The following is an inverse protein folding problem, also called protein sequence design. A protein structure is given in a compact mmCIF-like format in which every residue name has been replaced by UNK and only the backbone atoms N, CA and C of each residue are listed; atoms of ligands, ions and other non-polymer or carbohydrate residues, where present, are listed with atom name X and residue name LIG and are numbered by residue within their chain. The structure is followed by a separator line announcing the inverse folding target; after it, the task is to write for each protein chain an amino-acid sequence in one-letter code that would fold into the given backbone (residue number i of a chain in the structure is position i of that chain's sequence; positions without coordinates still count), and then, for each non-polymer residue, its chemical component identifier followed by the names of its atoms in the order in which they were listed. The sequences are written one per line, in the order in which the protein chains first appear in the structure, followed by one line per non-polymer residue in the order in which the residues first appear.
data_IF_173491163959
#
_entry.id   IF_173491163959
#
_cell.length_a   1.000
_cell.length_b   1.000
_cell.length_c   1.000
_cell.angle_alpha   90.00
_cell.angle_beta   90.00
_cell.angle_gamma   90.00
#
_symmetry.space_group_name_H-M   'P 1'
#
loop_
_entity.id
_entity.type
_entity.pdbx_description
1 polymer ?
#
# COMPACT_ATOMS: atom_id res chain seq x y z
N UNK A 1 -2.56 -18.59 -27.03
CA UNK A 1 -2.40 -19.06 -26.04
C UNK A 1 -3.22 -20.35 -25.88
N UNK A 2 -2.09 -21.26 -25.37
CA UNK A 2 -2.97 -22.70 -25.54
C UNK A 2 -3.42 -22.81 -23.97
N UNK A 3 -4.17 -23.76 -23.62
CA UNK A 3 -5.54 -23.95 -22.67
C UNK A 3 -4.15 -24.43 -21.56
N UNK A 4 -3.26 -25.04 -22.00
CA UNK A 4 -2.11 -25.52 -20.94
C UNK A 4 -1.33 -24.69 -20.25
N UNK A 5 -1.31 -23.19 -21.08
CA UNK A 5 -0.69 -21.66 -20.55
C UNK A 5 -1.36 -21.43 -19.31
N UNK A 6 -2.70 -21.18 -19.71
CA UNK A 6 -3.98 -20.78 -19.03
C UNK A 6 -3.80 -21.57 -17.70
N UNK A 7 -3.75 -22.68 -17.61
CA UNK A 7 -3.47 -23.58 -16.08
C UNK A 7 -2.42 -23.45 -15.76
N UNK A 8 -1.49 -23.50 -16.01
CA UNK A 8 -0.02 -22.97 -15.09
C UNK A 8 -0.51 -21.57 -15.01
N UNK A 9 -0.51 -20.88 -15.91
CA UNK A 9 -1.17 -19.33 -14.94
C UNK A 9 -1.73 -19.49 -13.51
N UNK A 10 -2.84 -19.75 -13.88
CA UNK A 10 -3.89 -20.23 -12.46
C UNK A 10 -2.93 -20.48 -11.62
N UNK A 11 -2.41 -21.73 -11.82
CA UNK A 11 -1.86 -22.54 -10.73
C UNK A 11 -0.21 -21.28 -10.11
N UNK A 12 0.10 -20.67 -10.79
CA UNK A 12 1.22 -19.82 -10.31
C UNK A 12 0.37 -18.96 -9.43
N UNK A 13 -1.21 -18.11 -9.70
CA UNK A 13 -1.25 -17.12 -9.14
C UNK A 13 -2.08 -18.16 -7.75
N UNK A 14 -2.41 -19.42 -7.46
CA UNK A 14 -2.96 -19.92 -6.76
C UNK A 14 -1.48 -20.03 -6.02
N UNK A 15 -0.47 -20.53 -6.29
CA UNK A 15 0.81 -20.87 -5.25
C UNK A 15 0.99 -19.47 -4.84
N UNK A 16 1.09 -18.47 -5.15
CA UNK A 16 1.30 -17.09 -4.93
C UNK A 16 0.37 -17.05 -3.64
N UNK A 17 -1.02 -17.15 -3.51
CA UNK A 17 -2.35 -16.72 -2.88
C UNK A 17 -1.89 -17.53 -1.31
N UNK A 18 -1.45 -19.21 -2.12
CA UNK A 18 -0.89 -19.78 -0.73
C UNK A 18 0.14 -19.17 -0.20
N UNK A 19 1.26 -19.13 -0.78
CA UNK A 19 2.89 -18.36 -0.20
C UNK A 19 2.47 -17.47 1.01
N UNK A 20 1.39 -16.31 -0.13
CA UNK A 20 0.73 -14.79 0.61
C UNK A 20 -0.02 -15.56 2.06
N UNK A 21 -0.74 -16.39 2.30
CA UNK A 21 -1.64 -16.83 3.48
C UNK A 21 -0.57 -17.52 4.71
N UNK A 22 0.43 -17.83 4.42
CA UNK A 22 1.38 -17.80 5.36
C UNK A 22 2.21 -16.58 6.31
N UNK A 23 2.85 -15.96 4.76
CA UNK A 23 3.37 -14.55 5.06
C UNK A 23 2.49 -13.71 5.42
N UNK A 24 1.52 -13.07 5.49
CA UNK A 24 0.63 -12.52 5.82
C UNK A 24 0.24 -12.24 7.56
N UNK A 25 0.55 -13.85 7.97
CA UNK A 25 0.14 -13.81 9.24
C UNK A 25 1.64 -13.35 10.45
N UNK A 26 3.11 -13.01 9.77
CA UNK A 26 4.14 -12.47 10.49
C UNK A 26 3.81 -10.86 10.22
N UNK A 27 4.04 -10.17 11.61
CA UNK A 27 3.43 -8.98 11.92
C UNK A 27 5.08 -7.98 11.51
N UNK A 28 4.74 -7.18 10.65
CA UNK A 28 5.63 -6.04 10.03
C UNK A 28 6.54 -6.50 8.69
N UNK A 29 5.93 -7.57 8.28
CA UNK A 29 6.40 -8.25 7.49
C UNK A 29 5.65 -7.93 6.07
N UNK A 30 5.73 -6.66 4.74
CA UNK A 30 4.79 -5.93 3.94
C UNK A 30 5.33 -7.17 2.70
N UNK A 31 4.02 -7.45 1.78
CA UNK A 31 4.00 -8.28 0.64
C UNK A 31 5.15 -7.61 -0.42
N UNK A 32 5.45 -6.32 -0.42
CA UNK A 32 6.29 -6.05 -1.40
C UNK A 32 7.72 -5.93 -1.10
N UNK A 33 8.12 -5.94 0.06
CA UNK A 33 9.34 -6.27 0.49
C UNK A 33 9.87 -8.37 -0.19
N UNK A 34 8.54 -9.14 0.24
CA UNK A 34 8.20 -10.15 -0.12
C UNK A 34 8.90 -10.30 -1.91
N UNK A 35 8.25 -9.80 -2.04
CA UNK A 35 8.32 -9.23 -3.52
C UNK A 35 9.72 -9.00 -4.23
N UNK A 36 10.14 -7.62 -3.38
CA UNK A 36 11.91 -7.34 -3.79
C UNK A 36 12.46 -8.84 -3.87
N UNK A 37 12.71 -9.17 -2.47
CA UNK A 37 13.33 -10.20 -2.39
C UNK A 37 13.01 -11.69 -3.49
N UNK A 38 12.06 -12.10 -3.78
CA UNK A 38 11.96 -13.00 -4.87
C UNK A 38 12.83 -12.09 -6.05
N UNK A 39 12.67 -10.66 -6.70
CA UNK A 39 13.28 -10.25 -7.81
C UNK A 39 14.51 -10.33 -7.08
N UNK A 40 14.94 -9.80 -6.24
CA UNK A 40 16.47 -9.96 -5.69
C UNK A 40 17.13 -11.42 -6.05
N UNK A 41 16.35 -12.43 -5.64
CA UNK A 41 17.14 -13.77 -5.58
C UNK A 41 16.71 -14.35 -7.23
N UNK A 42 16.28 -13.85 -8.30
CA UNK A 42 15.78 -14.00 -9.32
C UNK A 42 17.08 -13.56 -10.59
N UNK A 43 17.29 -12.23 -9.94
CA UNK A 43 18.43 -11.63 -10.53
C UNK A 43 19.92 -12.19 -10.21
N UNK A 44 20.25 -12.57 -8.73
CA UNK A 44 21.65 -13.19 -8.19
C UNK A 44 21.53 -14.62 -8.33
N UNK A 45 20.73 -15.83 -8.85
CA UNK A 45 20.23 -16.93 -8.79
C UNK A 45 20.44 -17.43 -10.25
N UNK A 46 19.82 -16.47 -10.98
CA UNK A 46 19.48 -16.84 -12.40
C UNK A 46 17.77 -16.57 -12.45
N UNK A 47 17.48 -16.57 -13.59
CA UNK A 47 15.80 -17.11 -13.58
C UNK A 47 15.15 -18.26 -13.45
N UNK A 48 14.65 -18.08 -12.47
CA UNK A 48 14.24 -19.99 -11.84
C UNK A 48 12.63 -19.76 -12.53
N UNK A 49 11.77 -18.90 -13.14
CA UNK A 49 10.52 -18.93 -13.28
C UNK A 49 10.32 -17.92 -14.24
N UNK A 50 9.73 -18.40 -15.37
CA UNK A 50 9.60 -16.94 -16.64
C UNK A 50 8.88 -15.83 -16.21
N UNK A 51 9.10 -14.57 -16.38
CA UNK A 51 8.82 -13.33 -16.17
C UNK A 51 7.40 -13.28 -16.15
N UNK A 52 6.61 -14.01 -17.35
CA UNK A 52 5.10 -13.88 -17.17
C UNK A 52 4.68 -14.48 -15.79
N UNK A 53 4.96 -15.87 -15.78
CA UNK A 53 4.81 -16.71 -14.60
C UNK A 53 5.11 -16.34 -13.14
N UNK A 54 6.25 -15.62 -13.05
CA UNK A 54 6.42 -14.62 -12.01
C UNK A 54 5.44 -13.23 -11.30
N UNK A 55 4.87 -12.93 -12.83
CA UNK A 55 3.54 -11.79 -13.11
C UNK A 55 2.35 -12.57 -12.28
N UNK A 56 1.87 -13.40 -12.86
CA UNK A 56 1.00 -14.16 -11.85
C UNK A 56 1.02 -14.73 -10.86
N UNK A 57 2.03 -15.04 -10.15
CA UNK A 57 2.37 -15.61 -9.03
C UNK A 57 2.40 -14.28 -7.69
N UNK A 58 3.01 -12.83 -8.23
CA UNK A 58 2.82 -11.67 -7.77
C UNK A 58 1.31 -11.20 -7.79
N UNK A 59 0.69 -11.78 -8.73
CA UNK A 59 -0.73 -11.37 -8.71
C UNK A 59 -1.98 -11.59 -7.76
N UNK A 60 -1.65 -13.28 -7.74
CA UNK A 60 -1.74 -14.05 -6.54
C UNK A 60 -1.32 -13.75 -4.82
N UNK A 61 -0.17 -13.26 -4.66
CA UNK A 61 0.50 -12.94 -3.61
C UNK A 61 -0.14 -11.32 -3.12
N UNK A 62 -0.02 -10.47 -3.91
CA UNK A 62 -0.36 -9.31 -3.39
C UNK A 62 -2.04 -9.31 -3.49
N UNK A 63 -3.11 -9.83 -4.10
CA UNK A 63 -4.09 -9.74 -3.77
C UNK A 63 -4.74 -10.95 -2.34
N UNK A 64 -4.29 -11.87 -2.23
CA UNK A 64 -4.45 -12.70 -0.98
C UNK A 64 -3.56 -11.98 0.35
N UNK A 65 -2.89 -11.57 0.21
CA UNK A 65 -2.02 -10.53 1.36
C UNK A 65 -2.92 -9.58 1.60
N UNK A 66 -3.57 -9.39 0.50
CA UNK A 66 -4.28 -7.40 0.88
C UNK A 66 -5.39 -8.18 2.06
N UNK A 67 -6.04 -9.15 1.50
CA UNK A 67 -7.53 -9.48 2.62
C UNK A 67 -6.88 -10.45 3.93
N UNK A 68 -5.93 -11.16 3.80
CA UNK A 68 -5.29 -11.92 4.94
C UNK A 68 -4.24 -10.88 5.90
N UNK A 69 -3.87 -9.90 5.65
CA UNK A 69 -3.37 -8.97 6.41
C UNK A 69 -3.98 -8.14 6.96
N UNK A 70 -5.25 -8.22 6.91
CA UNK A 70 -6.39 -8.03 8.01
C UNK A 70 -6.14 -8.79 9.54
N UNK A 71 -5.95 -10.03 9.21
CA UNK A 71 -5.53 -10.72 10.46
C UNK A 71 -4.62 -10.34 11.66
N UNK A 72 -3.60 -10.03 11.03
CA UNK A 72 -2.37 -9.47 12.42
C UNK A 72 -2.67 -7.76 12.43
N UNK A 73 -3.41 -7.44 11.21
CA UNK A 73 -3.74 -5.74 11.96
C UNK A 73 -4.73 -5.91 12.54
N UNK A 74 -5.58 -6.40 12.38
CA UNK A 74 -6.57 -6.67 13.42
C UNK A 74 -6.08 -7.10 15.06
N UNK A 75 -5.41 -8.33 15.29
CA UNK A 75 -5.64 -9.17 16.61
C UNK A 75 -3.94 -8.82 16.81
N UNK A 76 -2.88 -8.24 16.30
CA UNK A 76 -1.77 -8.03 16.79
C UNK A 76 -1.73 -6.17 17.10
N UNK A 77 -2.39 -5.45 16.50
CA UNK A 77 -2.43 -4.48 16.34
C UNK A 77 -1.04 -3.78 15.53
N UNK A 78 -0.94 -4.66 14.47
CA UNK A 78 0.37 -4.50 13.48
C UNK A 78 -0.31 -4.15 12.15
N UNK A 79 -0.56 -2.99 11.94
CA UNK A 79 -1.24 -2.66 10.58
C UNK A 79 -0.54 -2.27 9.53
N UNK A 80 -0.45 -2.01 8.76
CA UNK A 80 0.27 -1.39 7.36
C UNK A 80 -0.35 -0.43 6.95
N UNK A 81 0.21 0.18 6.07
CA UNK A 81 -0.44 2.23 5.56
C UNK A 81 -1.48 1.39 4.99
N UNK A 82 -1.99 0.07 4.15
CA UNK A 82 -3.02 -0.21 3.14
C UNK A 82 -4.17 -0.47 4.00
N UNK A 83 -3.83 -0.85 5.51
CA UNK A 83 -5.28 -0.84 6.34
C UNK A 83 -5.35 0.15 7.58
N UNK A 84 -4.57 1.35 7.25
CA UNK A 84 -4.92 2.57 8.62
C UNK A 84 -6.32 2.74 8.78
N UNK A 85 -7.22 2.96 7.61
CA UNK A 85 -8.26 3.28 7.76
C UNK A 85 -9.15 2.04 8.44
N UNK A 86 -8.89 0.93 8.94
CA UNK A 86 -9.68 -0.56 9.60
C UNK A 86 -9.51 -0.08 10.66
N UNK A 87 -7.65 0.37 11.51
CA UNK A 87 -7.31 0.14 12.78
C UNK A 87 -8.25 0.54 13.72
N UNK A 88 -8.88 1.61 13.52
CA UNK A 88 -9.47 2.76 14.62
C UNK A 88 -10.63 1.35 15.01
N UNK A 89 -11.99 1.46 13.96
CA UNK A 89 -12.59 0.38 14.58
C UNK A 89 -12.49 -0.96 14.72
N UNK A 90 -11.48 -1.48 14.06
CA UNK A 90 -10.81 -2.81 14.39
C UNK A 90 -10.59 -2.85 15.58
N UNK A 91 -9.77 -1.76 16.19
CA UNK A 91 -9.38 -2.12 17.52
C UNK A 91 -10.53 -2.11 18.85
N UNK A 92 -11.72 -1.16 18.48
CA UNK A 92 -13.00 -1.23 19.33
C UNK A 92 -13.40 -2.20 19.28
N UNK A 93 -13.65 -3.10 18.39
CA UNK A 93 -13.96 -4.59 18.47
C UNK A 93 -13.42 -5.52 19.02
N UNK A 94 -12.23 -5.41 18.71
CA UNK A 94 -11.21 -6.26 20.12
C UNK A 94 -10.95 -6.18 20.84
N UNK A 95 -11.05 -4.29 21.32
CA UNK A 95 -11.83 -4.21 23.02
C UNK A 95 -13.04 -4.78 23.94
N UNK A 96 -13.80 -4.93 22.40
CA UNK A 96 -15.07 -5.58 22.84
C UNK A 96 -15.47 -6.98 22.53
N UNK A 97 -13.96 -7.76 22.96
CA UNK A 97 -13.80 -8.83 22.42
C UNK A 97 -14.59 -9.62 20.98
N UNK A 98 -14.42 -8.62 20.36
CA UNK A 98 -15.47 -8.75 18.97
C UNK A 98 -14.20 -8.75 17.64
N UNK A 99 -13.30 -9.02 17.74
CA UNK A 99 -11.84 -9.04 17.12
C UNK A 99 -12.23 -9.99 15.63
N UNK A 100 -12.56 -11.17 16.04
CA UNK A 100 -13.16 -12.01 14.83
C UNK A 100 -14.54 -11.35 13.84
N UNK A 101 -15.15 -10.63 14.59
CA UNK A 101 -16.71 -9.71 13.74
C UNK A 101 -15.94 -8.57 12.59
N UNK A 102 -14.79 -8.35 13.67
CA UNK A 102 -14.17 -7.27 12.84
C UNK A 102 -13.54 -7.50 11.23
N UNK A 103 -12.72 -8.78 11.71
CA UNK A 103 -12.44 -9.48 10.54
C UNK A 103 -12.99 -10.04 9.55
N UNK A 104 -14.07 -10.31 9.95
CA UNK A 104 -15.10 -10.70 8.89
C UNK A 104 -15.93 -9.80 8.32
N UNK A 105 -16.26 -8.73 8.89
CA UNK A 105 -16.72 -7.91 8.15
C UNK A 105 -15.71 -6.56 7.22
N UNK A 106 -14.46 -6.66 7.53
CA UNK A 106 -13.63 -6.00 6.50
C UNK A 106 -13.04 -7.02 5.27
N UNK A 107 -13.45 -8.63 5.49
CA UNK A 107 -13.28 -9.82 4.47
C UNK A 107 -14.10 -9.74 3.55
N UNK A 108 -15.48 -9.48 4.27
CA UNK A 108 -16.81 -9.25 3.64
C UNK A 108 -16.70 -7.53 2.74
N UNK A 109 -16.23 -6.42 2.94
CA UNK A 109 -15.85 -5.59 2.36
C UNK A 109 -14.95 -5.56 1.53
N UNK A 110 -13.75 -6.63 1.62
CA UNK A 110 -12.84 -6.62 0.34
C UNK A 110 -13.52 -7.58 -0.83
N UNK A 111 -14.14 -8.48 -0.03
CA UNK A 111 -15.46 -9.00 -1.65
C UNK A 111 -16.05 -8.48 -2.06
N UNK A 112 -16.57 -7.57 -1.79
CA UNK A 112 -17.45 -6.62 -2.27
C UNK A 112 -16.72 -5.35 -3.29
N UNK A 113 -15.85 -5.22 -2.41
CA UNK A 113 -14.81 -3.99 -3.29
C UNK A 113 -14.38 -5.09 -4.53
N UNK A 114 -13.62 -6.36 -4.37
CA UNK A 114 -13.95 -7.22 -5.64
C UNK A 114 -15.02 -7.56 -6.79
N UNK A 115 -15.99 -7.96 -5.88
CA UNK A 115 -17.82 -7.67 -7.09
C UNK A 115 -17.55 -6.57 -7.61
N UNK A 116 -17.50 -5.05 -6.76
CA UNK A 116 -17.52 -4.02 -7.63
C UNK A 116 -16.81 -3.75 -8.38
N UNK A 117 -15.32 -4.16 -8.40
CA UNK A 117 -14.34 -3.69 -10.03
C UNK A 117 -14.82 -5.00 -10.75
N UNK A 118 -15.26 -6.04 -10.51
CA UNK A 118 -15.44 -7.18 -11.31
C UNK A 118 -16.78 -6.51 -12.20
N UNK A 119 -17.57 -5.57 -11.90
CA UNK A 119 -18.91 -5.17 -12.18
C UNK A 119 -18.28 -4.20 -13.35
N UNK A 120 -17.11 -2.96 -12.96
CA UNK A 120 -16.75 -1.91 -13.57
C UNK A 120 -15.84 -2.43 -14.69
N UNK A 121 -15.50 -3.91 -14.86
CA UNK A 121 -14.58 -4.32 -15.78
C UNK A 121 -15.02 -3.69 -17.49
N UNK A 122 -16.51 -4.04 -17.92
CA UNK A 122 -17.18 -3.37 -18.82
C UNK A 122 -16.64 -1.90 -19.20
N UNK A 123 -16.62 -1.34 -17.99
CA UNK A 123 -16.73 0.18 -18.33
C UNK A 123 -15.11 0.71 -17.99
N UNK A 124 -13.98 -0.30 -17.66
CA UNK A 124 -12.81 -0.02 -17.18
C UNK A 124 -12.09 0.20 -18.60
N UNK A 125 -12.14 -0.82 -19.78
CA UNK A 125 -11.03 -0.23 -20.64
C UNK A 125 -12.19 0.59 -21.65
N UNK A 126 -12.74 1.59 -21.32
CA UNK A 126 -12.99 2.82 -22.20
C UNK A 126 -12.60 3.84 -20.99
N UNK A 127 -13.00 3.85 -19.84
CA UNK A 127 -12.89 5.32 -18.89
C UNK A 127 -11.35 5.43 -18.59
N UNK A 128 -10.31 3.79 -18.47
CA UNK A 128 -9.12 4.27 -18.25
C UNK A 128 -8.15 4.94 -19.13
N UNK A 129 -8.60 4.49 -20.67
CA UNK A 129 -7.49 5.40 -21.26
C UNK A 129 -7.95 6.68 -21.54
N UNK A 130 -9.39 6.62 -21.08
CA UNK A 130 -10.05 8.39 -21.32
C UNK A 130 -8.72 8.91 -19.73
N UNK A 131 -9.20 8.74 -19.24
CA UNK A 131 -9.09 9.57 -17.69
C UNK A 131 -7.51 9.49 -17.57
N UNK A 132 -6.93 8.46 -18.22
CA UNK A 132 -5.57 8.38 -18.72
C UNK A 132 -4.91 9.75 -19.79
N UNK A 133 -5.49 9.75 -20.72
CA UNK A 133 -5.21 11.00 -22.07
C UNK A 133 -5.88 11.89 -21.40
N UNK A 134 -6.57 12.14 -20.31
CA UNK A 134 -6.85 13.69 -19.76
C UNK A 134 -5.63 14.01 -18.79
N UNK A 135 -5.27 12.79 -17.64
CA UNK A 135 -4.70 13.33 -16.68
C UNK A 135 -3.45 12.95 -16.56
N UNK A 136 -2.58 12.39 -17.80
CA UNK A 136 -1.05 11.86 -17.77
C UNK A 136 -0.64 13.81 -18.47
N UNK A 137 -1.08 14.58 -19.30
CA UNK A 137 -0.32 15.78 -19.66
C UNK A 137 -0.61 16.86 -18.10
N UNK A 138 -1.18 16.33 -17.65
CA UNK A 138 -1.57 17.31 -16.29
C UNK A 138 -0.83 16.60 -14.74
N UNK A 139 -0.02 15.65 -15.05
CA UNK A 139 0.11 15.48 -14.09
C UNK A 139 1.24 15.78 -13.19
N UNK A 140 2.26 16.24 -13.91
CA UNK A 140 3.68 17.19 -13.29
C UNK A 140 2.84 18.49 -12.94
N UNK A 141 1.61 19.02 -12.80
CA UNK A 141 1.31 20.28 -12.29
C UNK A 141 0.48 19.32 -11.39
N UNK A 142 -0.49 18.42 -11.46
CA UNK A 142 -0.96 17.79 -10.28
C UNK A 142 0.09 17.47 -9.42
N UNK A 143 0.92 16.94 -9.65
CA UNK A 143 2.42 16.58 -8.64
C UNK A 143 2.98 17.82 -7.75
N UNK A 144 2.94 18.90 -8.51
CA UNK A 144 3.53 20.20 -8.22
C UNK A 144 2.56 20.83 -7.21
N UNK A 145 1.04 20.65 -7.08
CA UNK A 145 0.30 21.26 -6.30
C UNK A 145 0.50 20.50 -5.35
N UNK A 146 0.42 19.34 -5.31
CA UNK A 146 0.04 18.20 -3.74
C UNK A 146 1.58 18.62 -3.34
N UNK A 147 2.57 19.14 -3.70
CA UNK A 147 3.73 19.12 -2.86
C UNK A 147 3.53 20.64 -2.69
N UNK A 148 3.44 21.31 -3.62
CA UNK A 148 2.98 22.96 -2.76
C UNK A 148 2.15 22.89 -1.61
N UNK A 149 1.04 22.19 -1.83
CA UNK A 149 0.08 21.93 -0.56
C UNK A 149 0.76 21.33 0.55
N UNK A 150 1.35 20.12 0.12
CA UNK A 150 2.03 19.66 1.55
C UNK A 150 3.12 20.60 2.58
N UNK A 151 3.92 21.26 1.35
CA UNK A 151 4.66 22.08 1.89
C UNK A 151 3.79 23.97 3.13
N UNK A 152 3.04 23.97 2.34
CA UNK A 152 1.81 25.01 3.00
C UNK A 152 1.29 24.45 3.85
N UNK A 153 0.99 23.27 4.52
CA UNK A 153 0.71 22.35 5.25
C UNK A 153 1.52 22.11 6.24
N UNK A 154 2.38 22.11 5.97
CA UNK A 154 3.21 21.84 7.04
C UNK A 154 3.63 22.98 7.51
N UNK A 155 3.03 24.59 7.57
CA UNK A 155 2.92 25.88 8.22
C UNK A 155 3.76 25.08 9.79
N UNK A 156 4.53 26.64 9.99
CA UNK A 156 5.42 26.43 11.48
C UNK A 156 4.10 26.08 12.31
N UNK A 157 4.20 25.21 12.91
CA UNK A 157 3.39 24.82 14.44
C UNK A 157 4.24 24.99 15.48
N UNK A 158 4.68 26.32 15.53
CA UNK A 158 5.31 26.59 16.62
C UNK A 158 4.85 26.54 18.17
N UNK A 159 5.90 26.03 18.81
CA UNK A 159 5.00 26.02 20.39
C UNK A 159 5.57 26.57 20.72
N UNK A 160 4.42 28.03 21.31
CA UNK A 160 5.04 29.33 21.96
C UNK A 160 5.84 29.31 23.52
N UNK A 161 6.47 28.06 23.43
CA UNK A 161 7.34 27.22 25.18
C UNK A 161 8.28 28.37 24.97
N UNK A 162 9.21 28.70 23.87
CA UNK A 162 10.38 28.69 24.26
C UNK A 162 10.21 30.51 24.76
N UNK A 163 11.52 30.65 25.03
CA UNK A 163 11.74 32.23 25.84
C UNK A 163 11.90 32.97 24.55
N UNK A 164 11.84 34.57 24.80
CA UNK A 164 11.72 35.51 23.22
C UNK A 164 13.61 35.34 23.42
N UNK A 165 13.57 35.58 21.93
CA UNK A 165 15.36 35.70 21.44
C UNK A 165 15.29 34.58 19.97
N UNK A 166 16.62 34.41 19.99
CA UNK A 166 16.80 33.80 18.52
C UNK A 166 16.48 32.10 18.78
N UNK A 167 16.23 31.76 20.03
CA UNK A 167 15.96 30.41 20.58
C UNK A 167 14.54 30.04 20.13
N UNK A 168 13.52 30.84 19.98
CA UNK A 168 11.79 31.20 19.46
C UNK A 168 11.97 30.97 18.20
N UNK A 169 12.88 31.73 17.38
CA UNK A 169 13.06 32.27 16.15
C UNK A 169 13.62 30.54 15.26
N UNK A 170 14.66 30.32 16.01
CA UNK A 170 15.10 28.66 15.73
C UNK A 170 13.99 27.62 15.76
N UNK A 171 13.29 27.31 17.17
CA UNK A 171 12.21 26.77 17.02
C UNK A 171 11.16 26.92 16.14
N UNK A 172 10.63 28.00 15.60
CA UNK A 172 10.05 28.25 14.68
C UNK A 172 10.14 28.02 13.19
N UNK A 173 11.52 27.79 13.00
CA UNK A 173 12.26 27.92 11.60
C UNK A 173 12.27 25.84 11.49
N UNK A 174 13.11 25.71 12.55
CA UNK A 174 13.37 23.87 12.62
C UNK A 174 12.18 23.20 11.84
N UNK A 175 10.84 23.35 12.51
CA UNK A 175 9.39 22.68 11.41
C UNK A 175 9.53 23.43 10.28
N UNK A 176 9.47 23.98 9.66
CA UNK A 176 9.64 24.69 8.55
C UNK A 176 10.58 24.19 7.66
N UNK A 177 12.27 24.17 8.22
CA UNK A 177 13.28 23.58 7.39
C UNK A 177 13.25 22.20 7.21
N UNK A 178 12.29 21.13 8.62
CA UNK A 178 12.45 19.60 8.47
C UNK A 178 11.57 19.15 7.00
N UNK A 179 10.61 19.53 6.84
CA UNK A 179 9.58 19.21 5.63
C UNK A 179 10.60 19.68 4.51
N UNK A 180 11.06 20.39 4.11
CA UNK A 180 12.35 20.44 2.41
C UNK A 180 13.26 19.52 2.73
N UNK A 181 14.15 19.58 3.64
CA UNK A 181 14.56 18.83 4.21
C UNK A 181 14.57 17.40 3.81
N UNK A 182 13.72 16.76 4.43
CA UNK A 182 12.84 15.57 4.25
C UNK A 182 12.58 14.95 3.20
N UNK A 183 11.82 16.02 2.09
CA UNK A 183 11.12 16.06 0.83
C UNK A 183 12.76 15.71 0.17
N UNK A 184 13.78 16.41 0.10
CA UNK A 184 14.79 16.36 -0.53
C UNK A 184 15.56 15.50 -0.54
N UNK A 185 16.11 14.79 0.70
CA UNK A 185 16.38 13.20 1.23
C UNK A 185 15.52 12.20 0.81
N UNK A 186 14.29 12.59 0.31
CA UNK A 186 13.64 11.19 0.16
C UNK A 186 13.60 11.38 -1.22
N UNK A 187 13.76 12.41 -1.86
CA UNK A 187 14.09 12.12 -3.62
C UNK A 187 15.54 11.61 -4.07
N UNK A 188 16.47 11.85 -3.12
CA UNK A 188 17.45 11.11 -3.62
C UNK A 188 18.12 9.52 -3.11
N UNK A 189 17.46 9.13 -1.78
CA UNK A 189 17.21 7.32 -2.21
C UNK A 189 16.13 6.82 -3.22
#
# INVERSE_FOLDING_TARGET
MATGEMVTMLLMAVAGAIVASLLSLVPALHIYNVAGFIILATAMLGEFVPPELLGFFFLGLITSYSMLNTIPSIFLSAPDDSTIFVVLPGQKYLLQRRGYEAVVLTGIGGLGGIAVLALLTPLASSLFPALRAIIQPHLHWILWTVIAYMFMSEWPKGSDRAPAGIARWWDGWRSLTAGPVTFLLSGLL
#
